data_IF_833849301183
#
_entry.id   IF_833849301183
#
_cell.length_a   1.000
_cell.length_b   1.000
_cell.length_c   1.000
_cell.angle_alpha   90.00
_cell.angle_beta   90.00
_cell.angle_gamma   90.00
#
_symmetry.space_group_name_H-M   'P 1'
#
loop_
_entity.id
_entity.type
_entity.pdbx_description
1 polymer ?
#
# COMPACT_ATOMS: atom_id res chain seq x y z
N UNK A 1 -8.88 75.30 7.12
CA UNK A 1 -8.84 74.29 6.06
C UNK A 1 -8.21 73.37 7.23
N UNK A 2 -9.13 71.90 7.69
CA UNK A 2 -8.78 71.05 8.33
C UNK A 2 -9.22 69.27 7.64
N UNK A 3 -7.71 68.94 7.25
CA UNK A 3 -8.03 67.77 6.43
C UNK A 3 -8.39 66.57 7.61
N UNK A 4 -9.75 66.05 7.10
CA UNK A 4 -9.99 64.77 7.24
C UNK A 4 -9.61 63.73 6.71
N UNK A 5 -8.73 63.82 7.88
CA UNK A 5 -8.04 61.68 7.28
C UNK A 5 -9.23 60.95 7.95
N UNK A 6 -9.25 60.11 6.67
CA UNK A 6 -10.62 59.12 6.97
C UNK A 6 -9.66 57.98 6.85
N UNK A 7 -9.93 57.48 8.54
CA UNK A 7 -9.43 56.42 9.20
C UNK A 7 -10.45 55.24 7.99
N UNK A 8 -9.94 54.08 7.29
CA UNK A 8 -10.41 52.94 7.21
C UNK A 8 -11.00 52.22 8.18
N UNK A 9 -11.31 51.79 8.58
CA UNK A 9 -11.10 51.46 9.92
C UNK A 9 -11.39 49.51 9.52
N UNK A 10 -10.38 49.15 8.94
CA UNK A 10 -10.22 48.03 8.41
C UNK A 10 -10.15 46.83 9.91
N UNK A 11 -10.02 47.08 11.38
CA UNK A 11 -10.54 46.09 12.32
C UNK A 11 -11.25 45.58 12.60
N UNK A 12 -12.62 46.16 12.05
CA UNK A 12 -13.73 44.35 11.95
C UNK A 12 -13.39 43.61 11.18
N UNK A 13 -13.12 43.61 9.83
CA UNK A 13 -12.92 42.75 8.70
C UNK A 13 -11.51 42.21 8.84
N UNK A 14 -10.71 42.91 9.49
CA UNK A 14 -9.37 42.14 9.97
C UNK A 14 -9.76 41.09 10.80
N UNK A 15 -10.50 41.46 12.41
CA UNK A 15 -10.79 40.50 12.96
C UNK A 15 -11.56 39.34 12.51
N UNK A 16 -12.97 39.61 11.45
CA UNK A 16 -13.47 38.11 11.27
C UNK A 16 -12.70 37.55 10.22
N UNK A 17 -11.52 38.19 9.74
CA UNK A 17 -10.64 37.25 8.55
C UNK A 17 -10.01 36.31 9.60
N UNK A 18 -9.26 36.92 10.59
CA UNK A 18 -8.39 36.13 11.49
C UNK A 18 -9.37 35.30 12.85
N UNK A 19 -10.62 35.33 12.47
CA UNK A 19 -11.81 34.83 13.50
C UNK A 19 -11.73 33.29 12.25
N UNK A 20 -12.06 33.87 11.14
CA UNK A 20 -12.31 33.16 10.14
C UNK A 20 -11.23 31.99 9.57
N UNK A 21 -9.99 32.27 9.77
CA UNK A 21 -8.65 31.78 9.87
C UNK A 21 -8.44 30.68 10.66
N UNK A 22 -8.83 31.10 12.26
CA UNK A 22 -8.92 30.45 13.45
C UNK A 22 -9.85 29.69 13.53
N UNK A 23 -11.17 29.58 13.21
CA UNK A 23 -12.48 28.53 13.41
C UNK A 23 -12.40 28.04 11.81
N UNK A 24 -11.96 28.33 10.69
CA UNK A 24 -11.24 27.43 9.66
C UNK A 24 -10.61 25.70 10.02
N UNK A 25 -11.34 24.64 9.57
CA UNK A 25 -10.50 23.44 9.82
C UNK A 25 -9.91 23.42 9.75
N UNK A 26 -8.66 22.90 10.23
CA UNK A 26 -7.08 22.84 10.10
C UNK A 26 -7.49 21.27 9.45
N UNK A 27 -7.55 21.23 7.90
CA UNK A 27 -7.80 20.16 7.25
C UNK A 27 -6.41 19.33 7.13
N UNK A 28 -5.95 18.39 8.39
CA UNK A 28 -4.95 17.31 8.78
C UNK A 28 -5.53 16.24 7.51
N UNK A 29 -4.82 16.91 6.30
CA UNK A 29 -4.83 15.81 5.43
C UNK A 29 -3.64 14.96 4.92
N UNK A 30 -2.80 14.76 6.08
CA UNK A 30 -1.49 14.48 6.14
C UNK A 30 -1.23 12.84 5.26
N UNK A 31 -2.27 12.71 4.58
CA UNK A 31 -2.20 11.25 3.78
C UNK A 31 -1.63 11.63 2.20
N UNK A 32 -0.43 11.31 2.00
CA UNK A 32 0.12 11.44 0.74
C UNK A 32 -1.03 10.07 -0.45
N UNK A 33 -1.65 10.97 -1.30
CA UNK A 33 -2.66 10.04 -2.22
C UNK A 33 -1.98 9.59 -3.08
N UNK A 34 -0.94 9.27 -3.61
CA UNK A 34 -0.17 8.83 -4.28
C UNK A 34 1.14 8.27 -3.58
N UNK A 35 1.57 7.86 -2.64
CA UNK A 35 2.24 7.12 -1.85
C UNK A 35 1.47 5.65 -1.45
N UNK A 36 2.31 4.92 -2.23
CA UNK A 36 1.76 3.25 -2.16
C UNK A 36 0.11 3.09 -2.49
N UNK A 37 -0.65 2.52 -2.00
CA UNK A 37 -2.00 2.51 -2.01
C UNK A 37 -2.65 3.83 -1.68
N UNK A 38 -2.44 5.11 -1.44
CA UNK A 38 -2.77 6.16 -1.20
C UNK A 38 -3.46 6.46 0.88
N UNK A 39 -5.23 6.10 0.36
CA UNK A 39 -5.57 6.49 2.24
C UNK A 39 -6.22 5.03 2.58
N UNK A 40 -5.62 3.90 1.52
CA UNK A 40 -6.42 2.45 1.67
C UNK A 40 -5.20 1.69 2.07
N UNK A 41 -5.47 0.63 2.93
CA UNK A 41 -4.83 -0.55 3.35
C UNK A 41 -4.27 -1.37 1.62
N UNK A 42 -3.07 -1.43 1.78
CA UNK A 42 -3.51 -2.38 0.58
C UNK A 42 -3.73 -3.99 0.33
N UNK A 43 -3.66 -4.42 2.28
CA UNK A 43 -4.39 -5.49 2.26
C UNK A 43 -5.75 -5.61 1.82
N UNK A 44 -6.64 -4.63 2.01
CA UNK A 44 -7.60 -4.52 1.82
C UNK A 44 -8.50 -3.94 0.32
N UNK A 45 -7.23 -3.39 -0.49
CA UNK A 45 -7.37 -3.37 -1.93
C UNK A 45 -7.19 -4.46 -2.70
N UNK A 46 -6.91 -5.90 -2.07
CA UNK A 46 -6.20 -6.74 -2.80
C UNK A 46 -7.27 -8.23 -1.83
N UNK A 47 -7.93 -7.35 -0.59
CA UNK A 47 -9.41 -8.43 -0.10
C UNK A 47 -8.60 -9.63 0.48
N UNK A 48 -7.47 -9.68 1.06
CA UNK A 48 -6.54 -10.85 2.06
C UNK A 48 -6.32 -10.22 3.10
N UNK A 49 -6.20 -11.51 3.91
CA UNK A 49 -5.96 -11.00 5.57
C UNK A 49 -4.55 -10.48 5.35
N UNK A 50 -3.94 -9.10 6.79
CA UNK A 50 -2.54 -9.54 7.04
C UNK A 50 -1.99 -10.41 7.04
N UNK A 51 -2.20 -11.38 7.62
CA UNK A 51 -1.78 -13.17 8.11
C UNK A 51 -1.85 -13.94 6.52
N UNK A 52 -1.95 -13.24 5.50
CA UNK A 52 -2.05 -14.25 3.80
C UNK A 52 -0.51 -14.73 3.63
N UNK A 53 -0.37 -15.59 3.08
CA UNK A 53 0.35 -16.32 2.21
C UNK A 53 0.95 -14.94 1.43
N UNK A 54 2.15 -15.33 0.68
CA UNK A 54 2.64 -15.22 -0.33
C UNK A 54 1.84 -15.47 -2.19
N UNK A 55 1.34 -17.20 -1.65
CA UNK A 55 1.06 -17.55 -2.49
C UNK A 55 -0.76 -17.16 -3.04
N UNK A 56 -1.12 -16.65 -1.24
CA UNK A 56 -2.60 -15.99 -1.60
C UNK A 56 -2.47 -14.71 -2.07
N UNK A 57 -1.85 -13.37 -1.63
CA UNK A 57 -1.60 -12.62 -2.31
C UNK A 57 -1.45 -12.58 -4.01
N UNK A 58 -0.67 -13.41 -4.19
CA UNK A 58 -0.84 -13.80 -5.36
C UNK A 58 -1.73 -14.48 -6.42
N UNK A 59 -2.53 -15.01 -5.60
CA UNK A 59 -3.96 -15.74 -6.49
C UNK A 59 -4.93 -14.03 -6.14
N UNK A 60 -5.11 -14.04 -5.17
CA UNK A 60 -6.19 -12.52 -5.35
C UNK A 60 -5.59 -11.61 -6.14
N UNK A 61 -4.18 -11.44 -6.51
CA UNK A 61 -4.02 -10.12 -7.76
C UNK A 61 -4.47 -10.86 -8.97
N UNK A 62 -3.99 -11.96 -9.22
CA UNK A 62 -4.65 -12.61 -10.71
C UNK A 62 -5.66 -12.80 -10.86
N UNK A 63 -6.84 -12.57 -9.68
CA UNK A 63 -7.96 -12.88 -9.84
C UNK A 63 -8.53 -11.46 -10.86
N UNK A 64 -7.67 -10.63 -9.34
CA UNK A 64 -8.64 -9.48 -9.84
C UNK A 64 -7.89 -8.64 -11.62
N UNK A 65 -7.08 -9.06 -11.24
CA UNK A 65 -6.13 -8.17 -12.78
C UNK A 65 -6.75 -8.59 -14.31
N UNK A 66 -7.59 -10.67 -13.91
CA UNK A 66 -8.45 -10.91 -14.84
C UNK A 66 -9.75 -9.80 -14.83
N UNK A 67 -10.49 -9.38 -13.71
CA UNK A 67 -11.49 -8.80 -14.13
C UNK A 67 -11.64 -6.94 -14.21
N UNK A 68 -10.69 -6.70 -14.20
CA UNK A 68 -10.26 -5.32 -14.06
C UNK A 68 -9.26 -4.89 -15.36
N UNK A 69 -8.80 -6.06 -16.25
CA UNK A 69 -8.25 -6.01 -17.39
C UNK A 69 -8.71 -4.80 -18.34
N UNK A 70 -7.95 -4.22 -18.97
CA UNK A 70 -8.49 -2.99 -20.22
C UNK A 70 -8.84 -3.85 -21.48
N UNK A 71 -8.58 -4.69 -21.63
CA UNK A 71 -9.38 -5.87 -22.61
C UNK A 71 -10.46 -6.60 -22.51
N UNK A 72 -10.54 -6.53 -21.08
CA UNK A 72 -12.01 -7.03 -20.64
C UNK A 72 -13.35 -5.55 -20.60
N UNK A 73 -13.04 -4.46 -20.47
CA UNK A 73 -13.47 -3.46 -20.21
C UNK A 73 -13.52 -2.64 -22.01
N UNK A 74 -14.42 -2.63 -22.49
CA UNK A 74 -14.62 -2.11 -23.85
C UNK A 74 -15.52 -0.60 -23.77
N UNK A 75 -14.77 0.46 -24.10
CA UNK A 75 -15.39 2.03 -23.76
C UNK A 75 -15.99 1.90 -24.71
N UNK A 76 -17.40 2.75 -23.48
CA UNK A 76 -19.04 3.06 -24.00
C UNK A 76 -19.06 3.49 -25.48
N UNK A 77 -20.20 3.40 -26.08
CA UNK A 77 -20.11 3.52 -27.45
C UNK A 77 -20.67 5.00 -26.97
N UNK A 78 -20.86 5.69 -28.21
CA UNK A 78 -20.89 7.15 -28.09
C UNK A 78 -22.63 7.32 -28.03
N UNK A 79 -23.14 8.30 -27.42
CA UNK A 79 -24.77 8.35 -27.09
C UNK A 79 -25.57 7.78 -25.73
N UNK A 80 -24.75 6.91 -25.30
CA UNK A 80 -25.40 6.23 -24.22
C UNK A 80 -25.23 7.45 -22.70
N UNK A 81 -26.32 7.93 -21.84
CA UNK A 81 -25.80 8.79 -21.25
C UNK A 81 -25.42 8.17 -19.44
N UNK A 82 -24.07 8.12 -19.21
CA UNK A 82 -23.77 8.32 -18.17
C UNK A 82 -24.43 7.88 -16.65
N UNK A 83 -24.47 6.63 -15.90
CA UNK A 83 -25.06 6.79 -14.74
C UNK A 83 -23.74 6.70 -13.65
N UNK A 84 -23.64 7.39 -12.73
CA UNK A 84 -22.90 8.33 -12.04
C UNK A 84 -22.33 6.80 -11.15
N UNK A 85 -23.01 5.73 -11.02
CA UNK A 85 -22.50 4.20 -10.77
C UNK A 85 -21.96 3.10 -11.99
N UNK A 86 -22.36 3.49 -13.23
CA UNK A 86 -21.46 2.96 -14.42
C UNK A 86 -20.28 3.19 -14.40
N UNK A 87 -19.35 2.26 -13.91
CA UNK A 87 -18.27 2.33 -14.38
C UNK A 87 -17.62 2.24 -15.24
N UNK A 88 -16.65 3.35 -15.73
CA UNK A 88 -16.28 4.44 -17.06
C UNK A 88 -14.79 3.48 -17.19
N UNK A 89 -14.22 2.99 -18.50
CA UNK A 89 -13.33 2.59 -18.48
C UNK A 89 -11.88 3.53 -17.92
N UNK A 90 -11.91 4.19 -17.62
CA UNK A 90 -11.32 4.66 -16.98
C UNK A 90 -10.86 4.60 -15.65
N UNK A 91 -12.19 4.81 -14.68
CA UNK A 91 -12.49 4.05 -13.54
C UNK A 91 -11.97 2.73 -13.40
N UNK A 92 -11.63 1.98 -14.21
CA UNK A 92 -11.11 0.56 -14.36
C UNK A 92 -9.59 0.19 -14.24
N UNK A 93 -9.24 1.23 -14.71
CA UNK A 93 -7.81 1.39 -15.23
C UNK A 93 -7.29 1.78 -14.23
N UNK A 94 -7.54 2.99 -13.92
CA UNK A 94 -7.06 3.71 -12.12
C UNK A 94 -7.39 2.33 -11.12
N UNK A 95 -8.08 1.51 -10.91
CA UNK A 95 -8.12 0.08 -10.30
C UNK A 95 -7.25 -0.46 -10.64
N UNK A 96 -7.20 -0.70 -11.32
CA UNK A 96 -5.79 -2.11 -12.22
C UNK A 96 -4.75 -1.32 -11.58
N UNK A 97 -4.10 0.28 -11.62
CA UNK A 97 -3.05 0.44 -11.15
C UNK A 97 -3.05 0.42 -9.41
N UNK A 98 -4.11 0.35 -9.07
CA UNK A 98 -3.84 0.04 -7.76
C UNK A 98 -3.91 -1.05 -7.21
N UNK A 99 -5.03 -1.75 -7.93
CA UNK A 99 -4.55 -3.43 -7.53
C UNK A 99 -2.63 -3.77 -7.83
N UNK A 100 -2.36 -2.97 -9.23
CA UNK A 100 -0.93 -3.67 -9.03
C UNK A 100 0.25 -3.40 -7.72
N UNK A 101 -0.28 -1.80 -8.08
CA UNK A 101 0.84 -1.07 -6.76
C UNK A 101 0.76 -1.97 -5.46
N UNK A 102 -0.29 -2.49 -5.07
CA UNK A 102 -0.57 -2.60 -3.84
C UNK A 102 -0.10 -4.50 -3.77
N UNK A 103 -0.21 -4.99 -5.14
CA UNK A 103 0.31 -6.38 -5.15
C UNK A 103 2.38 -6.44 -4.97
N UNK A 104 2.39 -5.04 -5.84
CA UNK A 104 4.18 -5.35 -5.70
C UNK A 104 4.76 -4.73 -4.31
N UNK A 105 4.27 -4.13 -3.59
CA UNK A 105 4.63 -3.21 -2.24
C UNK A 105 4.02 -4.54 -1.22
N UNK A 106 3.32 -4.97 -1.76
CA UNK A 106 3.09 -6.24 -0.42
C UNK A 106 3.76 -7.62 -0.66
N UNK A 107 4.18 -7.58 -2.07
CA UNK A 107 5.30 -8.44 -2.27
C UNK A 107 6.95 -8.42 -1.87
N UNK A 108 7.04 -7.25 -1.88
CA UNK A 108 8.23 -6.74 -1.41
C UNK A 108 8.41 -6.77 -0.04
N UNK A 109 7.37 -6.38 1.14
CA UNK A 109 7.17 -6.56 2.32
C UNK A 109 6.76 -7.94 2.73
N UNK A 110 6.61 -9.11 2.29
CA UNK A 110 6.76 -10.23 2.46
C UNK A 110 7.79 -10.79 2.33
N UNK A 111 8.87 -10.98 1.05
CA UNK A 111 10.19 -11.19 0.80
C UNK A 111 11.03 -10.62 2.07
N UNK A 112 11.09 -9.45 2.33
CA UNK A 112 11.92 -8.84 3.31
C UNK A 112 11.82 -9.67 4.83
N UNK A 113 10.34 -10.09 5.19
CA UNK A 113 9.79 -10.54 6.49
C UNK A 113 10.94 -12.10 6.28
N UNK A 114 10.48 -12.71 5.17
CA UNK A 114 11.18 -13.90 4.85
C UNK A 114 12.44 -14.31 5.12
N UNK A 115 13.50 -13.13 4.12
CA UNK A 115 14.99 -13.23 4.60
C UNK A 115 14.98 -12.56 6.17
N UNK A 116 14.57 -12.06 6.71
CA UNK A 116 14.94 -11.94 7.75
C UNK A 116 14.96 -12.99 9.01
N UNK A 117 13.60 -13.53 8.81
CA UNK A 117 13.01 -14.89 9.64
C UNK A 117 14.66 -15.75 8.93
N UNK A 118 14.94 -16.22 7.85
CA UNK A 118 15.56 -16.64 6.94
C UNK A 118 17.29 -16.37 7.75
N UNK A 119 17.34 -14.98 7.91
CA UNK A 119 18.93 -14.45 8.67
C UNK A 119 18.40 -14.93 9.94
N UNK A 120 17.38 -14.74 10.86
CA UNK A 120 17.14 -14.75 12.48
C UNK A 120 17.46 -16.69 12.47
N UNK A 121 17.33 -17.53 11.73
CA UNK A 121 17.34 -19.04 12.36
C UNK A 121 18.81 -19.04 11.19
N UNK A 122 19.37 -18.53 10.63
CA UNK A 122 20.97 -18.45 10.22
C UNK A 122 21.71 -17.75 11.53
N UNK A 123 21.34 -17.43 12.41
CA UNK A 123 21.76 -17.01 13.02
C UNK A 123 22.11 -17.23 14.46
N UNK A 124 21.09 -17.92 14.81
CA UNK A 124 20.55 -18.90 16.17
C UNK A 124 21.83 -19.94 16.21
N UNK A 125 22.76 -19.51 17.65
CA UNK A 125 23.16 -20.42 18.39
C UNK A 125 22.93 -21.99 18.03
N UNK A 126 21.61 -22.57 18.17
CA UNK A 126 21.26 -23.80 18.34
C UNK A 126 20.82 -24.33 16.98
N UNK A 127 20.66 -23.71 15.75
CA UNK A 127 20.32 -23.96 14.22
C UNK A 127 21.96 -23.83 13.81
N UNK A 128 22.67 -23.19 14.13
CA UNK A 128 24.62 -23.11 14.39
C UNK A 128 25.05 -24.11 14.72
N UNK A 129 24.68 -25.11 15.92
CA UNK A 129 25.00 -25.96 16.76
C UNK A 129 24.69 -27.38 16.19
N UNK A 130 23.74 -27.22 15.80
CA UNK A 130 22.71 -28.63 14.87
C UNK A 130 23.15 -28.76 13.59
N UNK A 131 23.29 -27.74 12.69
CA UNK A 131 24.28 -27.69 11.38
C UNK A 131 25.60 -27.99 11.25
N UNK A 132 26.18 -28.03 12.38
CA UNK A 132 28.11 -28.59 12.90
C UNK A 132 27.56 -29.99 12.80
N UNK A 133 27.36 -30.13 13.99
CA UNK A 133 26.83 -31.47 14.21
C UNK A 133 26.19 -32.23 12.97
N UNK A 134 25.41 -32.01 12.37
CA UNK A 134 25.02 -32.92 10.70
C UNK A 134 25.87 -32.85 10.06
N UNK A 135 27.01 -31.83 10.07
CA UNK A 135 28.06 -31.64 8.85
C UNK A 135 28.95 -32.73 9.81
N UNK A 136 29.31 -33.12 10.46
CA UNK A 136 30.33 -33.87 11.60
C UNK A 136 30.18 -34.89 11.53
N UNK A 137 28.71 -35.70 12.72
CA UNK A 137 28.34 -36.44 13.19
C UNK A 137 26.71 -37.08 12.83
N UNK A 138 26.57 -36.32 11.87
CA UNK A 138 25.11 -36.98 11.09
C UNK A 138 24.76 -38.15 10.87
N UNK A 139 23.51 -38.93 10.50
CA UNK A 139 23.35 -39.93 9.93
C UNK A 139 23.55 -40.15 8.80
N UNK A 140 24.64 -40.49 8.21
CA UNK A 140 25.56 -40.55 6.57
C UNK A 140 26.84 -40.07 6.28
N UNK A 141 27.33 -40.20 7.96
CA UNK A 141 28.77 -39.89 8.04
C UNK A 141 29.20 -41.74 7.33
N UNK A 142 29.81 -41.91 6.57
CA UNK A 142 30.80 -42.88 6.19
C UNK A 142 31.96 -42.87 7.18
N UNK A 143 31.72 -43.65 8.34
CA UNK A 143 32.34 -44.30 9.13
C UNK A 143 32.97 -45.83 8.14
N UNK A 144 34.28 -45.32 7.79
CA UNK A 144 35.07 -46.96 6.75
C UNK A 144 35.08 -47.54 8.31
N UNK A 145 34.26 -48.92 8.50
CA UNK A 145 34.82 -49.81 9.35
C UNK A 145 36.00 -50.62 9.08
N UNK A 146 36.91 -49.99 9.42
CA UNK A 146 37.80 -50.76 9.48
C UNK A 146 38.18 -51.79 9.69
N UNK A 147 37.60 -53.04 8.98
CA UNK A 147 38.12 -54.55 9.46
C UNK A 147 39.41 -55.42 8.60
#
# INVERSE_FOLDING_TARGET
>A
KKASVCSRDWGPVMLLLVLWLAVAPRSAGALIERLYCGRRVCYDVLGVSRAASKAEIARAYRQLARQYHPDRIRPPVPGSLPSPDAETPESAHEKFLLIATAYETLKVYKQEQEEELKKKMAMDPRWKRYRRWMRNEGPGRLTFIDD
#
